data_IF_648355688339
#
_entry.id   IF_648355688339
#
_cell.length_a   1.000
_cell.length_b   1.000
_cell.length_c   1.000
_cell.angle_alpha   90.00
_cell.angle_beta   90.00
_cell.angle_gamma   90.00
#
_symmetry.space_group_name_H-M   'P 1'
#
loop_
_entity.id
_entity.type
_entity.pdbx_description
1 polymer ?
#
# COMPACT_ATOMS: atom_id res chain seq x y z
N UNK A 1 -10.74 31.90 24.58
CA UNK A 1 -10.10 30.41 23.87
C UNK A 1 -8.87 30.31 24.27
N UNK A 2 -8.04 29.11 25.02
CA UNK A 2 -7.11 29.55 25.68
C UNK A 2 -6.62 28.53 24.82
N UNK A 3 -5.55 28.81 24.10
CA UNK A 3 -4.18 27.81 23.17
C UNK A 3 -4.22 26.15 23.60
N UNK A 4 -4.79 25.86 24.59
CA UNK A 4 -4.37 24.62 25.48
C UNK A 4 -5.71 23.47 24.67
N UNK A 5 -6.77 24.60 24.41
CA UNK A 5 -8.08 23.34 23.67
C UNK A 5 -7.23 23.11 22.51
N UNK A 6 -6.67 23.07 21.48
CA UNK A 6 -6.22 22.83 20.24
C UNK A 6 -5.39 21.65 20.34
N UNK A 7 -4.38 21.79 21.43
CA UNK A 7 -3.26 20.61 21.56
C UNK A 7 -3.75 19.29 21.96
N UNK A 8 -5.21 18.91 22.31
CA UNK A 8 -6.02 17.31 22.80
C UNK A 8 -6.39 16.87 22.02
N UNK A 9 -6.75 17.52 20.90
CA UNK A 9 -7.21 16.87 19.75
C UNK A 9 -7.05 16.30 18.78
N UNK A 10 -4.97 16.19 18.51
CA UNK A 10 -4.73 15.35 18.57
C UNK A 10 -3.80 14.30 18.28
N UNK A 11 -4.25 13.77 19.79
CA UNK A 11 -3.86 12.27 20.58
C UNK A 11 -4.84 11.46 20.53
N UNK A 12 -6.09 11.66 20.01
CA UNK A 12 -7.13 10.89 19.54
C UNK A 12 -7.45 10.16 18.31
N UNK A 13 -6.75 10.22 17.16
CA UNK A 13 -6.34 9.77 15.89
C UNK A 13 -6.51 8.46 16.03
N UNK A 14 -6.66 7.32 17.25
CA UNK A 14 -6.33 5.89 17.33
C UNK A 14 -7.30 5.44 16.62
N UNK A 15 -7.54 4.96 15.45
CA UNK A 15 -8.23 4.16 14.69
C UNK A 15 -8.71 3.35 15.45
N UNK A 16 -10.06 3.21 16.21
CA UNK A 16 -10.55 1.57 17.07
C UNK A 16 -10.73 0.68 16.09
N UNK A 17 -9.57 0.02 15.97
CA UNK A 17 -9.33 -1.65 15.83
C UNK A 17 -10.69 -2.33 16.12
N UNK A 18 -11.62 -2.28 14.80
CA UNK A 18 -12.92 -3.24 14.86
C UNK A 18 -12.50 -4.59 14.56
N UNK A 19 -12.63 -5.12 16.14
CA UNK A 19 -12.62 -6.85 16.01
C UNK A 19 -13.55 -7.38 15.47
N UNK A 20 -13.28 -8.36 13.73
CA UNK A 20 -14.40 -8.81 13.53
C UNK A 20 -14.03 -9.76 13.94
N UNK A 21 -14.98 -10.39 15.30
CA UNK A 21 -15.04 -12.09 15.52
C UNK A 21 -16.52 -12.03 15.21
N UNK A 22 -16.66 -13.32 14.25
CA UNK A 22 -17.98 -14.31 13.87
C UNK A 22 -18.52 -13.68 12.36
N UNK A 23 -17.94 -14.78 11.81
CA UNK A 23 -18.34 -15.94 10.84
C UNK A 23 -17.41 -16.91 10.77
N UNK A 24 -18.24 -18.11 11.48
CA UNK A 24 -18.20 -19.37 10.90
C UNK A 24 -17.21 -19.90 10.09
N UNK A 25 -16.55 -21.38 10.75
CA UNK A 25 -15.68 -22.46 10.52
C UNK A 25 -16.81 -22.60 8.79
N UNK A 26 -15.86 -22.56 7.54
CA UNK A 26 -16.00 -23.07 6.69
C UNK A 26 -14.36 -24.12 6.38
N UNK A 27 -14.26 -25.07 7.12
CA UNK A 27 -13.68 -25.51 7.02
C UNK A 27 -14.11 -26.92 5.59
N UNK A 28 -13.30 -26.07 4.29
CA UNK A 28 -13.08 -26.51 3.31
C UNK A 28 -11.85 -26.35 2.85
N UNK A 29 -10.53 -27.20 3.06
CA UNK A 29 -9.14 -27.22 2.83
C UNK A 29 -9.74 -26.32 1.63
N UNK A 30 -8.77 -25.27 1.64
CA UNK A 30 -8.54 -24.70 0.46
C UNK A 30 -7.08 -25.27 0.21
N UNK A 31 -6.92 -26.47 -1.01
CA UNK A 31 -6.05 -26.89 -1.15
C UNK A 31 -5.00 -25.88 -2.06
N UNK A 32 -3.77 -25.58 -1.09
CA UNK A 32 -2.61 -24.44 -1.65
C UNK A 32 -2.44 -24.39 -3.28
N UNK A 33 -3.35 -23.90 -3.47
CA UNK A 33 -3.66 -24.33 -5.45
C UNK A 33 -2.12 -23.67 -5.44
N UNK A 34 -1.09 -25.39 -5.98
CA UNK A 34 0.16 -24.69 -6.60
C UNK A 34 0.29 -23.93 -7.64
N UNK A 35 0.60 -22.56 -7.97
CA UNK A 35 -0.07 -21.75 -8.72
C UNK A 35 1.36 -22.35 -9.76
N UNK A 36 0.96 -22.39 -11.03
CA UNK A 36 1.52 -22.31 -12.58
C UNK A 36 2.84 -21.46 -12.30
N UNK A 37 3.71 -21.26 -12.37
CA UNK A 37 5.18 -21.02 -13.32
C UNK A 37 4.33 -19.97 -13.88
N UNK A 38 3.63 -19.49 -14.77
CA UNK A 38 3.04 -18.32 -15.76
C UNK A 38 2.11 -17.50 -14.48
N UNK A 39 1.67 -18.48 -13.51
CA UNK A 39 0.82 -17.75 -12.79
C UNK A 39 1.83 -17.00 -11.41
N UNK A 40 2.76 -17.58 -11.07
CA UNK A 40 4.12 -16.61 -10.11
C UNK A 40 4.35 -15.64 -10.95
N UNK A 41 4.60 -15.69 -12.08
CA UNK A 41 5.32 -14.78 -12.95
C UNK A 41 4.60 -13.61 -12.77
N UNK A 42 3.21 -14.14 -13.39
CA UNK A 42 1.52 -12.75 -13.29
C UNK A 42 1.79 -12.16 -11.83
N UNK A 43 1.50 -13.22 -10.81
CA UNK A 43 1.52 -12.62 -9.56
C UNK A 43 3.00 -11.43 -9.33
N UNK A 44 3.82 -11.90 -9.80
CA UNK A 44 5.14 -11.25 -9.35
C UNK A 44 5.15 -9.27 -9.80
N UNK A 45 4.75 -9.37 -11.27
CA UNK A 45 4.31 -8.56 -12.04
C UNK A 45 3.25 -8.03 -11.81
N UNK A 46 2.49 -8.16 -11.40
CA UNK A 46 0.85 -7.59 -10.20
C UNK A 46 1.80 -6.80 -9.02
N UNK A 47 2.39 -7.67 -8.55
CA UNK A 47 2.97 -6.87 -7.20
C UNK A 47 4.21 -5.67 -7.70
N UNK A 48 4.78 -5.61 -8.88
CA UNK A 48 5.70 -4.65 -9.48
C UNK A 48 4.82 -3.50 -9.23
N UNK A 49 3.71 -3.86 -10.31
CA UNK A 49 2.85 -2.90 -10.72
C UNK A 49 2.36 -2.09 -9.50
N UNK A 50 1.85 -2.90 -8.56
CA UNK A 50 1.46 -1.89 -7.40
C UNK A 50 2.10 -1.70 -6.76
N UNK A 51 3.47 -2.02 -6.81
CA UNK A 51 5.02 -0.61 -6.00
C UNK A 51 5.30 0.30 -6.99
N UNK A 52 5.06 0.22 -8.25
CA UNK A 52 4.60 1.37 -9.05
C UNK A 52 3.76 2.57 -8.96
N UNK A 53 2.81 2.07 -8.47
CA UNK A 53 1.16 2.95 -8.10
C UNK A 53 1.62 3.48 -7.04
N UNK A 54 1.89 2.69 -5.92
CA UNK A 54 2.23 2.78 -4.52
C UNK A 54 2.89 4.67 -4.30
N UNK A 55 4.36 4.27 -5.02
CA UNK A 55 5.35 4.93 -5.09
C UNK A 55 5.02 6.33 -6.13
N UNK A 56 3.74 6.27 -7.00
CA UNK A 56 3.26 7.45 -7.54
C UNK A 56 2.14 8.24 -5.84
N UNK A 57 1.65 7.19 -5.46
CA UNK A 57 0.61 7.59 -4.54
C UNK A 57 1.16 7.91 -3.42
N UNK A 58 2.16 7.96 -3.00
CA UNK A 58 3.49 8.46 -1.94
C UNK A 58 3.58 9.76 -2.19
N UNK A 59 4.54 9.81 -3.92
CA UNK A 59 5.10 11.01 -4.21
C UNK A 59 3.69 12.28 -4.41
N UNK A 60 2.60 11.67 -4.91
CA UNK A 60 1.72 12.44 -4.64
C UNK A 60 0.71 12.97 -3.31
N UNK A 61 0.81 12.08 -2.47
CA UNK A 61 0.73 12.96 -1.06
C UNK A 61 1.24 13.60 -0.51
N UNK A 62 3.12 13.48 -0.76
CA UNK A 62 4.24 14.57 -0.67
C UNK A 62 3.78 16.01 -0.81
N UNK A 63 3.14 15.83 -2.35
CA UNK A 63 2.92 17.13 -2.88
C UNK A 63 1.74 17.66 -2.29
N UNK A 64 1.50 17.16 -1.73
CA UNK A 64 0.15 17.96 -0.77
C UNK A 64 0.59 18.32 0.48
N UNK A 65 2.10 18.79 0.84
CA UNK A 65 2.37 19.80 1.69
C UNK A 65 3.22 20.46 1.62
N UNK A 66 2.38 21.65 1.83
CA UNK A 66 3.10 23.15 1.63
C UNK A 66 4.60 22.93 1.81
N UNK A 67 5.70 23.89 1.03
CA UNK A 67 6.92 23.48 0.90
C UNK A 67 6.97 25.16 1.18
N UNK A 68 7.82 25.10 1.79
CA UNK A 68 7.74 26.55 2.75
C UNK A 68 8.04 26.76 4.39
N UNK A 69 9.07 26.34 5.05
CA UNK A 69 9.87 26.09 6.07
C UNK A 69 10.65 27.35 6.17
N UNK A 70 11.55 27.21 7.17
CA UNK A 70 12.26 28.25 7.47
C UNK A 70 14.05 27.42 6.49
N UNK A 71 13.53 26.21 6.64
CA UNK A 71 14.57 25.47 5.44
C UNK A 71 14.32 25.50 4.01
N UNK A 72 14.99 25.52 2.88
CA UNK A 72 14.48 25.88 1.84
C UNK A 72 15.30 23.90 1.09
N UNK A 73 14.62 23.42 0.59
CA UNK A 73 14.20 21.91 0.20
C UNK A 73 15.57 22.19 -0.77
N UNK A 74 16.32 20.81 -0.81
CA UNK A 74 17.54 20.94 -1.49
C UNK A 74 17.59 19.75 -2.30
N UNK A 75 18.30 19.62 -3.21
CA UNK A 75 18.10 18.71 -4.24
C UNK A 75 18.44 17.06 -3.71
N UNK A 76 19.36 16.88 -2.94
CA UNK A 76 19.95 16.08 -2.17
C UNK A 76 18.77 15.47 -1.61
N UNK A 77 17.67 16.01 -0.77
CA UNK A 77 16.79 16.01 -0.04
C UNK A 77 15.89 15.30 -1.23
N UNK A 78 15.42 15.66 -2.06
CA UNK A 78 14.61 15.29 -3.18
C UNK A 78 14.65 13.78 -3.76
N UNK A 79 16.36 13.77 -4.13
CA UNK A 79 16.70 12.59 -4.50
C UNK A 79 16.87 11.35 -3.48
N UNK A 80 16.87 11.90 -2.00
CA UNK A 80 16.59 10.89 -1.28
C UNK A 80 15.16 10.51 -0.73
N UNK A 81 14.16 11.58 -0.99
CA UNK A 81 12.95 11.41 -0.56
C UNK A 81 12.52 10.16 -1.76
N UNK A 82 13.08 10.59 -3.04
CA UNK A 82 12.32 9.45 -4.44
C UNK A 82 12.57 8.10 -4.09
N UNK A 83 14.41 8.04 -3.46
CA UNK A 83 14.87 6.82 -3.29
C UNK A 83 13.80 5.86 -2.07
N UNK A 84 13.28 6.76 -1.27
CA UNK A 84 12.87 6.13 0.36
C UNK A 84 11.03 5.84 -0.38
N UNK A 85 10.74 6.75 -1.12
CA UNK A 85 9.49 6.21 -1.83
C UNK A 85 9.61 5.20 -2.26
N UNK A 86 10.51 4.90 -3.14
CA UNK A 86 10.84 3.37 -3.87
C UNK A 86 10.66 2.34 -2.63
N UNK A 87 11.58 2.68 -2.07
CA UNK A 87 11.67 1.79 -0.83
C UNK A 87 10.36 0.91 -0.02
N UNK A 88 9.66 2.34 0.73
CA UNK A 88 8.69 2.15 0.97
C UNK A 88 7.24 1.19 -0.41
N UNK A 89 7.04 1.33 -1.09
CA UNK A 89 6.54 1.36 -2.35
C UNK A 89 6.86 -0.39 -2.56
N UNK A 90 8.28 -0.49 -2.39
CA UNK A 90 8.03 -2.01 -2.30
C UNK A 90 7.83 -2.73 -1.31
N UNK A 91 8.37 -2.69 -0.09
CA UNK A 91 7.67 -3.53 1.11
C UNK A 91 6.43 -3.03 1.40
N UNK A 92 5.91 -2.02 0.71
CA UNK A 92 3.94 -2.65 0.86
C UNK A 92 3.53 -3.18 -0.03
N UNK A 93 3.75 -3.09 -1.12
CA UNK A 93 3.61 -4.17 -2.08
C UNK A 93 3.04 -5.79 -1.53
N UNK A 94 5.25 -6.01 -1.39
CA UNK A 94 5.18 -7.56 -0.70
C UNK A 94 4.57 -7.41 0.36
N UNK A 95 3.92 -6.84 1.27
CA UNK A 95 3.46 -7.27 2.38
C UNK A 95 2.08 -7.31 2.29
N UNK A 96 1.32 -7.60 1.11
CA UNK A 96 0.25 -7.27 0.84
C UNK A 96 -0.98 -6.61 1.48
N UNK A 97 -0.30 -4.89 1.40
CA UNK A 97 -0.93 -4.04 2.36
C UNK A 97 -2.15 -3.59 1.95
N UNK A 98 -2.54 -3.19 0.21
CA UNK A 98 -3.69 -2.87 -0.35
C UNK A 98 -4.32 -3.85 -0.82
N UNK A 99 -3.92 -5.17 -1.48
CA UNK A 99 -4.72 -6.09 -1.97
C UNK A 99 -4.44 -5.90 -3.43
N UNK A 100 -3.86 -4.80 -4.22
CA UNK A 100 -4.39 -4.36 -5.30
C UNK A 100 -3.39 -5.47 -6.00
N UNK A 101 -2.45 -6.18 -6.04
CA UNK A 101 -1.95 -7.34 -6.64
C UNK A 101 -2.84 -8.15 -7.24
N UNK A 102 -3.23 -8.64 -6.13
CA UNK A 102 -3.96 -9.84 -5.95
C UNK A 102 -5.88 -9.32 -6.50
N UNK A 103 -6.26 -8.25 -6.80
CA UNK A 103 -7.23 -7.96 -7.52
C UNK A 103 -6.76 -7.93 -9.20
N UNK A 104 -5.90 -7.48 -9.48
CA UNK A 104 -4.90 -7.24 -10.57
C UNK A 104 -4.92 -8.83 -11.35
N UNK A 105 -4.36 -9.79 -10.61
CA UNK A 105 -4.08 -11.30 -10.36
C UNK A 105 -5.13 -11.68 -10.73
N UNK A 106 -6.34 -11.47 -10.12
CA UNK A 106 -7.76 -12.44 -10.24
C UNK A 106 -8.45 -11.93 -11.05
N UNK A 107 -7.77 -10.71 -12.33
CA UNK A 107 -8.99 -9.95 -13.27
C UNK A 107 -8.06 -10.77 -14.96
N UNK A 108 -6.62 -10.60 -14.37
CA UNK A 108 -5.59 -11.29 -15.32
C UNK A 108 -5.66 -12.68 -15.65
N UNK A 109 -5.54 -13.26 -14.78
CA UNK A 109 -5.86 -15.13 -14.53
C UNK A 109 -6.81 -15.61 -15.34
N UNK A 110 -8.21 -15.15 -14.95
CA UNK A 110 -9.59 -15.06 -15.88
C UNK A 110 -9.56 -14.80 -17.00
N UNK A 111 -8.94 -13.73 -17.55
CA UNK A 111 -8.86 -13.31 -18.39
C UNK A 111 -8.00 -14.45 -19.43
N UNK A 112 -6.76 -14.45 -19.16
CA UNK A 112 -5.92 -15.70 -19.48
C UNK A 112 -6.51 -16.92 -19.68
N UNK A 113 -7.05 -17.38 -18.48
CA UNK A 113 -7.99 -18.91 -19.24
C UNK A 113 -9.20 -18.96 -19.44
N UNK A 114 -9.17 -17.84 -20.14
CA UNK A 114 -10.98 -17.38 -20.71
C UNK A 114 -10.27 -17.19 -22.69
N UNK A 115 -9.36 -17.87 -22.73
CA UNK A 115 -9.07 -18.10 -24.14
C UNK A 115 -8.28 -19.23 -24.19
#
# INVERSE_FOLDING_TARGET
>A
MKVSDLALNLYSYSLPRQLNTGAEKSATGKEKQVLTEDEKRLMETCRDFEAIFLGELLKSMRKTIPQGGLLEKSFGQDVFESMLDTEYARIMAQSRSTGLAEILFQQLSQMMSGR
#
